data_IF_188039945673
#
_entry.id   IF_188039945673
#
_cell.length_a   1.000
_cell.length_b   1.000
_cell.length_c   1.000
_cell.angle_alpha   90.00
_cell.angle_beta   90.00
_cell.angle_gamma   90.00
#
_symmetry.space_group_name_H-M   'P 1'
#
loop_
_entity.id
_entity.type
_entity.pdbx_description
1 polymer ?
#
# COMPACT_ATOMS: atom_id res chain seq x y z
N UNK A 1 1.45 52.79 15.02
CA UNK A 1 0.99 51.52 15.25
C UNK A 1 2.20 50.73 15.11
N UNK A 2 2.82 49.52 16.20
CA UNK A 2 3.79 49.26 16.52
C UNK A 2 3.47 47.65 15.79
N UNK A 3 3.56 47.40 15.38
CA UNK A 3 2.81 45.36 15.15
C UNK A 3 3.75 44.67 15.95
N UNK A 4 3.52 44.13 16.66
CA UNK A 4 4.26 43.36 18.04
C UNK A 4 3.97 41.83 17.25
N UNK A 5 4.85 41.23 16.76
CA UNK A 5 4.84 39.89 16.57
C UNK A 5 5.02 39.19 17.87
N UNK A 6 3.78 39.22 18.79
CA UNK A 6 4.27 37.54 19.38
C UNK A 6 5.10 36.01 18.77
N UNK A 7 5.97 35.92 19.13
CA UNK A 7 6.73 34.87 18.72
C UNK A 7 6.04 33.87 19.06
N UNK A 8 4.90 33.08 18.33
CA UNK A 8 4.35 31.72 18.62
C UNK A 8 5.11 31.16 18.22
N UNK A 9 5.64 29.67 18.87
CA UNK A 9 6.98 28.98 18.75
C UNK A 9 5.56 27.53 18.53
N UNK A 10 5.28 27.10 17.18
CA UNK A 10 4.81 25.77 16.60
C UNK A 10 5.60 24.92 17.04
N UNK A 11 5.64 23.98 17.79
CA UNK A 11 5.88 22.85 18.36
C UNK A 11 5.61 21.91 17.44
N UNK A 12 6.27 21.35 15.89
CA UNK A 12 5.83 20.73 15.70
C UNK A 12 6.60 19.19 16.06
N UNK A 13 5.45 18.68 16.69
CA UNK A 13 5.57 17.28 16.98
C UNK A 13 6.15 16.07 15.98
N UNK A 14 7.29 16.15 15.82
CA UNK A 14 8.14 15.07 14.50
C UNK A 14 8.11 13.77 15.25
N UNK A 15 6.75 13.37 15.99
CA UNK A 15 6.48 12.05 16.02
C UNK A 15 6.02 11.35 14.68
N UNK A 16 5.39 12.17 13.81
CA UNK A 16 4.96 12.13 12.53
C UNK A 16 5.51 11.45 11.41
N UNK A 17 6.96 11.58 11.35
CA UNK A 17 7.38 10.62 10.00
C UNK A 17 8.55 10.12 10.21
N UNK A 18 9.32 9.41 11.59
CA UNK A 18 9.71 8.22 11.17
C UNK A 18 9.19 7.24 11.50
N UNK A 19 8.35 6.50 11.07
CA UNK A 19 7.71 5.13 11.08
C UNK A 19 8.69 4.76 10.65
N UNK A 20 9.04 3.19 10.31
CA UNK A 20 9.54 2.38 9.50
C UNK A 20 8.58 2.28 8.33
N UNK A 21 8.33 3.38 7.77
CA UNK A 21 7.47 3.37 6.34
C UNK A 21 8.28 2.30 5.36
N UNK A 22 7.84 1.14 4.81
CA UNK A 22 8.22 0.40 4.01
C UNK A 22 7.40 1.25 3.01
N UNK A 23 8.24 1.94 2.09
CA UNK A 23 7.85 1.98 0.86
C UNK A 23 7.71 0.65 -0.48
N UNK A 24 6.37 0.21 -0.56
CA UNK A 24 5.80 -0.75 -1.18
C UNK A 24 5.83 -0.30 -2.96
N UNK A 25 6.55 -0.25 -3.79
CA UNK A 25 6.08 0.31 -4.90
C UNK A 25 5.50 -1.12 -5.82
N UNK A 26 4.25 -0.76 -5.82
CA UNK A 26 3.56 -1.76 -7.28
C UNK A 26 3.18 -1.40 -8.27
N UNK A 27 3.30 -2.24 -9.22
CA UNK A 27 2.73 -1.34 -10.85
C UNK A 27 0.90 -1.57 -10.81
N UNK A 28 0.90 -2.71 -9.87
CA UNK A 28 -0.86 -2.97 -9.99
C UNK A 28 -1.26 -3.42 -8.49
N UNK A 29 -2.05 -2.85 -7.82
CA UNK A 29 -3.04 -3.59 -6.04
C UNK A 29 -4.30 -3.76 -6.86
N UNK A 30 -4.54 -5.26 -6.45
CA UNK A 30 -5.75 -6.37 -6.69
C UNK A 30 -6.27 -6.23 -5.53
N UNK A 31 -7.07 -6.01 -5.13
CA UNK A 31 -8.18 -6.43 -3.62
C UNK A 31 -8.75 -7.74 -3.97
N UNK A 32 -8.72 -8.84 -3.39
CA UNK A 32 -9.21 -10.19 -3.97
C UNK A 32 -10.50 -10.24 -2.57
N UNK A 33 -11.52 -10.61 -3.19
CA UNK A 33 -12.59 -11.24 -1.84
C UNK A 33 -11.94 -11.88 -0.97
N UNK A 34 -12.28 -12.00 0.81
CA UNK A 34 -12.29 -12.81 1.45
C UNK A 34 -11.85 -14.45 1.34
N UNK A 35 -12.34 -14.89 0.45
CA UNK A 35 -13.02 -16.56 0.17
C UNK A 35 -11.57 -16.65 -1.53
N UNK A 36 -11.03 -15.73 -1.52
CA UNK A 36 -10.28 -15.36 -3.19
C UNK A 36 -8.79 -15.78 -2.80
N UNK A 37 -8.14 -17.03 -3.19
CA UNK A 37 -6.94 -17.27 -2.68
C UNK A 37 -5.66 -16.09 -3.47
N UNK A 38 -5.02 -15.69 -3.74
CA UNK A 38 -3.50 -15.80 -4.57
C UNK A 38 -2.52 -16.30 -3.85
N UNK A 39 -1.28 -16.66 -4.77
CA UNK A 39 -0.56 -17.31 -4.41
C UNK A 39 0.70 -16.28 -4.34
N UNK A 40 1.87 -15.58 -3.75
CA UNK A 40 3.12 -15.54 -4.64
C UNK A 40 3.97 -15.85 -5.71
N UNK A 41 4.06 -14.97 -6.39
CA UNK A 41 4.80 -15.64 -7.99
C UNK A 41 3.67 -16.33 -8.73
N UNK A 42 2.46 -15.88 -8.39
CA UNK A 42 1.47 -16.50 -9.82
C UNK A 42 1.23 -15.29 -10.47
N UNK A 43 0.76 -15.08 -11.53
CA UNK A 43 1.06 -14.86 -12.76
C UNK A 43 -0.75 -14.00 -12.85
N UNK A 44 -1.29 -13.43 -12.62
CA UNK A 44 -2.09 -12.65 -13.25
C UNK A 44 -2.19 -11.80 -14.46
N UNK A 45 -3.45 -12.00 -15.51
CA UNK A 45 -3.65 -11.52 -16.80
C UNK A 45 -4.92 -10.50 -16.43
N UNK A 46 -4.54 -8.75 -16.34
CA UNK A 46 -5.59 -7.51 -16.51
C UNK A 46 -5.35 -7.04 -17.64
N UNK A 47 -6.52 -7.00 -18.87
CA UNK A 47 -6.63 -5.81 -19.92
C UNK A 47 -5.49 -6.32 -20.95
N UNK A 48 -5.25 -7.61 -20.84
CA UNK A 48 -4.42 -8.07 -21.88
C UNK A 48 -2.83 -7.81 -21.30
N UNK A 49 -2.43 -7.53 -20.44
CA UNK A 49 -0.79 -7.43 -19.78
C UNK A 49 -1.24 -8.67 -18.68
N UNK A 50 0.35 -9.03 -18.45
CA UNK A 50 0.42 -10.30 -17.24
C UNK A 50 1.75 -9.15 -16.29
N UNK A 51 1.08 -9.79 -14.95
CA UNK A 51 1.42 -9.36 -13.72
C UNK A 51 1.97 -10.30 -12.88
N UNK A 52 3.35 -10.59 -11.96
CA UNK A 52 3.54 -11.53 -11.04
C UNK A 52 3.38 -10.64 -9.98
N UNK A 53 2.89 -12.06 -9.05
CA UNK A 53 2.07 -11.34 -7.43
C UNK A 53 3.77 -11.01 -7.18
N UNK A 54 3.78 -10.18 -6.01
CA UNK A 54 4.86 -10.21 -5.34
C UNK A 54 4.64 -10.12 -4.07
N UNK A 55 3.38 -9.48 -3.26
CA UNK A 55 3.27 -9.49 -2.13
C UNK A 55 1.55 -9.73 -1.81
N UNK A 56 0.88 -10.72 -0.47
CA UNK A 56 0.03 -11.10 -0.21
C UNK A 56 -0.44 -10.35 1.32
N UNK A 57 -1.19 -9.64 1.63
CA UNK A 57 -2.12 -9.01 2.53
C UNK A 57 -3.07 -8.99 2.75
N UNK A 58 -3.61 -9.88 4.36
CA UNK A 58 -4.71 -10.05 4.70
C UNK A 58 -5.12 -8.52 5.13
N UNK A 59 -6.64 -7.85 5.07
CA UNK A 59 -7.07 -6.54 5.31
C UNK A 59 -7.62 -7.18 6.32
N UNK A 60 -8.38 -6.33 7.21
CA UNK A 60 -9.37 -6.49 8.68
C UNK A 60 -10.30 -5.61 8.63
N UNK A 61 -11.63 -5.64 8.52
CA UNK A 61 -12.18 -4.98 9.40
C UNK A 61 -11.71 -4.44 10.89
N UNK A 62 -12.79 -3.08 11.29
CA UNK A 62 -12.71 -2.72 12.94
C UNK A 62 -13.33 -3.69 13.34
N UNK A 63 -13.85 -4.91 13.05
CA UNK A 63 -14.43 -6.24 14.12
C UNK A 63 -13.39 -6.89 13.69
N UNK A 64 -12.29 -7.34 13.48
CA UNK A 64 -10.97 -8.09 12.98
C UNK A 64 -11.51 -9.07 11.80
N UNK A 65 -12.96 -8.85 11.36
CA UNK A 65 -13.32 -9.90 10.39
C UNK A 65 -12.69 -9.65 9.11
N UNK A 66 -11.44 -11.15 8.29
CA UNK A 66 -10.98 -10.78 7.12
C UNK A 66 -12.53 -9.89 5.99
N UNK A 67 -11.75 -8.57 5.78
CA UNK A 67 -12.70 -7.79 4.56
C UNK A 67 -12.27 -8.04 3.19
N UNK A 68 -11.20 -7.85 2.78
CA UNK A 68 -10.34 -8.61 1.68
C UNK A 68 -8.97 -8.48 1.61
N UNK A 69 -8.23 -9.36 0.79
CA UNK A 69 -6.81 -9.62 0.47
C UNK A 69 -6.29 -8.37 -0.35
N UNK A 70 -5.37 -8.19 0.11
CA UNK A 70 -4.72 -7.05 -0.87
C UNK A 70 -3.18 -7.93 -1.55
N UNK A 71 -2.98 -7.93 -2.92
CA UNK A 71 -2.56 -8.63 -3.44
C UNK A 71 -1.23 -7.15 -4.31
N UNK A 72 -0.16 -7.46 -4.29
CA UNK A 72 0.77 -6.03 -5.02
C UNK A 72 1.44 -7.08 -6.00
N UNK A 73 1.27 -6.28 -7.22
CA UNK A 73 1.92 -6.98 -8.32
C UNK A 73 2.81 -6.44 -9.52
N UNK A 74 3.92 -6.74 -9.97
CA UNK A 74 4.92 -6.23 -10.63
C UNK A 74 4.47 -6.43 -12.10
N UNK A 75 4.55 -5.63 -13.19
CA UNK A 75 4.34 -5.87 -14.80
C UNK A 75 5.40 -6.86 -14.79
N UNK A 76 4.64 -7.59 -15.79
CA UNK A 76 5.72 -9.34 -16.54
C UNK A 76 5.84 -8.98 -17.86
N UNK A 77 6.60 -9.11 -18.32
CA UNK A 77 7.40 -9.19 -19.78
C UNK A 77 8.10 -10.35 -20.30
N UNK A 78 7.57 -10.92 -20.80
CA UNK A 78 8.06 -12.45 -21.15
C UNK A 78 9.29 -11.94 -22.21
N UNK A 79 9.66 -10.67 -22.52
CA UNK A 79 11.21 -10.26 -23.70
C UNK A 79 12.23 -10.09 -22.60
N UNK A 80 12.71 -11.52 -22.62
CA UNK A 80 14.12 -11.69 -22.60
C UNK A 80 14.77 -12.19 -23.84
#
# INVERSE_FOLDING_TARGET
MIQQSNKTSVRADSSASRGNAREVVADLVILLEPKTTATIDSIIEFGGDMYVVKSVHKRFDIRGKHDHTEAACTYWSDNE
#
